data_IF_017542351946
#
_entry.id   IF_017542351946
#
_cell.length_a   1.000
_cell.length_b   1.000
_cell.length_c   1.000
_cell.angle_alpha   90.00
_cell.angle_beta   90.00
_cell.angle_gamma   90.00
#
_symmetry.space_group_name_H-M   'P 1'
#
loop_
_entity.id
_entity.type
_entity.pdbx_description
1 polymer ?
#
# COMPACT_ATOMS: atom_id res chain seq x y z
N UNK A 1 6.91 -23.12 -52.10
CA UNK A 1 5.93 -22.90 -51.46
C UNK A 1 6.32 -23.62 -49.69
N UNK A 2 6.71 -22.91 -48.59
CA UNK A 2 6.80 -23.03 -47.71
C UNK A 2 5.88 -23.64 -46.75
N UNK A 3 5.79 -25.21 -45.95
CA UNK A 3 4.49 -25.51 -45.97
C UNK A 3 4.32 -25.21 -44.26
N UNK A 4 3.50 -24.56 -43.86
CA UNK A 4 3.90 -24.03 -42.49
C UNK A 4 3.14 -25.05 -41.35
N UNK A 5 2.24 -26.09 -42.03
CA UNK A 5 2.03 -27.41 -41.08
C UNK A 5 3.53 -28.53 -40.84
N UNK A 6 4.15 -28.62 -41.97
CA UNK A 6 5.17 -29.30 -41.78
C UNK A 6 6.75 -28.94 -40.55
N UNK A 7 6.90 -27.31 -40.62
CA UNK A 7 7.61 -26.82 -39.89
C UNK A 7 7.17 -26.72 -38.21
N UNK A 8 5.52 -26.81 -38.10
CA UNK A 8 4.62 -27.25 -37.05
C UNK A 8 4.98 -28.68 -36.24
N UNK A 9 4.69 -29.56 -36.85
CA UNK A 9 5.19 -31.07 -36.84
C UNK A 9 6.48 -30.96 -36.01
N UNK A 10 7.69 -30.56 -37.06
CA UNK A 10 8.91 -30.29 -36.13
C UNK A 10 9.19 -29.80 -35.27
N UNK A 11 8.26 -28.71 -34.71
CA UNK A 11 8.60 -28.01 -33.45
C UNK A 11 7.83 -28.76 -32.54
N UNK A 12 6.80 -29.35 -32.65
CA UNK A 12 6.14 -29.98 -31.70
C UNK A 12 6.87 -31.59 -31.06
N UNK A 13 7.11 -32.24 -32.22
CA UNK A 13 8.04 -33.12 -32.00
C UNK A 13 9.61 -32.76 -31.26
N UNK A 14 10.08 -31.65 -31.58
CA UNK A 14 11.39 -31.55 -31.05
C UNK A 14 11.08 -31.14 -29.40
N UNK A 15 9.57 -30.35 -29.08
CA UNK A 15 9.04 -29.81 -27.95
C UNK A 15 8.97 -31.98 -27.59
N UNK A 16 8.18 -32.10 -27.60
CA UNK A 16 7.98 -33.81 -27.06
C UNK A 16 9.11 -34.14 -26.62
N UNK A 17 10.12 -35.01 -27.65
CA UNK A 17 11.50 -35.48 -27.50
C UNK A 17 12.19 -34.60 -26.02
N UNK A 18 12.24 -33.13 -26.52
CA UNK A 18 12.54 -32.09 -24.57
C UNK A 18 12.02 -33.18 -23.64
N UNK A 19 10.47 -32.80 -23.77
CA UNK A 19 9.96 -33.32 -22.51
C UNK A 19 10.02 -34.74 -22.46
N UNK A 20 10.36 -35.46 -23.13
CA UNK A 20 10.70 -36.79 -22.83
C UNK A 20 12.08 -36.89 -22.17
N UNK A 21 12.99 -36.38 -22.27
CA UNK A 21 14.25 -35.87 -21.75
C UNK A 21 14.41 -35.54 -19.82
N UNK A 22 13.13 -34.51 -19.89
CA UNK A 22 12.93 -34.39 -18.60
C UNK A 22 12.43 -35.21 -17.68
N UNK A 23 11.32 -36.21 -18.51
CA UNK A 23 10.27 -37.30 -17.36
C UNK A 23 11.51 -38.95 -17.62
N UNK A 24 12.67 -38.74 -17.98
CA UNK A 24 13.68 -39.83 -17.98
C UNK A 24 14.73 -39.75 -16.72
N UNK A 25 15.01 -38.57 -16.58
CA UNK A 25 15.07 -37.95 -14.78
C UNK A 25 14.81 -38.78 -13.83
N UNK A 26 13.42 -38.44 -14.43
CA UNK A 26 12.33 -38.80 -13.01
C UNK A 26 11.87 -40.44 -12.99
N UNK A 27 12.94 -41.14 -12.60
CA UNK A 27 12.01 -42.80 -12.31
C UNK A 27 13.48 -43.28 -11.68
N UNK A 28 13.66 -43.19 -10.14
CA UNK A 28 13.72 -43.89 -9.05
C UNK A 28 13.81 -43.21 -7.96
N UNK A 29 12.93 -43.37 -7.27
CA UNK A 29 12.21 -43.55 -5.91
C UNK A 29 12.32 -42.08 -5.12
N UNK A 30 12.55 -40.84 -5.33
CA UNK A 30 12.30 -39.47 -5.01
C UNK A 30 10.87 -38.87 -4.70
N UNK A 31 9.98 -39.30 -6.21
CA UNK A 31 8.55 -38.52 -5.50
C UNK A 31 7.78 -38.56 -4.26
N UNK A 32 7.89 -39.63 -3.60
CA UNK A 32 7.49 -39.21 -2.41
C UNK A 32 7.79 -38.35 -1.68
N UNK A 33 9.30 -37.74 -1.63
CA UNK A 33 9.76 -36.76 -0.67
C UNK A 33 9.51 -35.70 -1.24
N UNK A 34 9.23 -35.03 -2.84
CA UNK A 34 9.11 -33.80 -2.81
C UNK A 34 7.73 -33.75 -2.89
N UNK A 35 6.51 -34.55 -2.97
CA UNK A 35 5.52 -34.30 -2.28
C UNK A 35 5.37 -34.18 -0.87
N UNK A 36 5.61 -34.62 -0.33
CA UNK A 36 5.98 -34.37 1.48
C UNK A 36 6.20 -33.03 1.21
N UNK A 37 7.64 -32.84 1.18
CA UNK A 37 8.25 -31.42 0.77
C UNK A 37 7.04 -30.87 0.30
N UNK A 38 6.75 -30.58 -0.60
CA UNK A 38 5.19 -29.48 -0.86
C UNK A 38 4.28 -29.40 0.10
N UNK A 39 3.92 -30.38 0.35
CA UNK A 39 2.82 -30.08 1.65
C UNK A 39 3.18 -29.43 3.11
N UNK A 40 4.88 -29.73 3.41
CA UNK A 40 5.41 -29.11 4.19
C UNK A 40 5.56 -27.81 4.15
N UNK A 41 5.69 -27.34 2.62
CA UNK A 41 6.32 -26.28 2.45
C UNK A 41 4.56 -25.02 2.88
N UNK A 42 3.95 -25.74 2.23
CA UNK A 42 2.34 -25.19 2.56
C UNK A 42 2.01 -25.10 3.43
N UNK A 43 2.13 -25.76 4.82
CA UNK A 43 1.36 -25.36 5.36
C UNK A 43 2.31 -24.63 6.59
N UNK A 44 3.77 -24.85 6.32
CA UNK A 44 4.56 -23.42 7.09
C UNK A 44 3.71 -22.37 6.58
N UNK A 45 3.84 -22.16 4.98
CA UNK A 45 3.39 -21.23 4.80
C UNK A 45 1.85 -20.72 4.66
N UNK A 46 0.85 -21.61 5.48
CA UNK A 46 -0.19 -20.83 5.63
C UNK A 46 -0.29 -20.95 7.17
N UNK A 47 0.47 -21.43 7.91
CA UNK A 47 0.76 -20.54 9.60
C UNK A 47 1.72 -19.67 9.60
N UNK A 48 2.45 -19.16 8.48
CA UNK A 48 2.98 -18.07 8.73
C UNK A 48 2.16 -16.83 8.34
N UNK A 49 1.09 -17.14 7.34
CA UNK A 49 -0.28 -15.97 7.26
C UNK A 49 -1.25 -15.92 7.98
N UNK A 50 -1.48 -16.96 9.32
CA UNK A 50 -2.11 -16.91 10.15
C UNK A 50 -1.30 -16.68 11.25
N UNK A 51 0.06 -16.64 11.43
CA UNK A 51 1.14 -15.81 12.26
C UNK A 51 0.87 -14.27 12.47
N UNK A 52 1.21 -14.01 10.71
CA UNK A 52 0.44 -12.73 10.47
C UNK A 52 -0.48 -11.69 10.82
N UNK A 53 -2.06 -13.04 10.96
CA UNK A 53 -3.08 -12.21 11.15
C UNK A 53 -3.46 -12.45 12.37
N UNK A 54 -2.58 -12.91 13.63
CA UNK A 54 -2.51 -13.15 14.83
C UNK A 54 -1.90 -11.80 15.37
N UNK A 55 -0.72 -11.46 14.48
CA UNK A 55 0.33 -10.44 14.73
C UNK A 55 -0.51 -8.97 14.47
N UNK A 56 -1.57 -8.96 13.69
CA UNK A 56 -2.06 -7.73 12.70
C UNK A 56 -3.11 -7.40 13.54
N UNK A 57 -3.55 -8.73 14.25
CA UNK A 57 -5.26 -8.50 15.01
C UNK A 57 -6.60 -8.11 14.23
N UNK A 58 -7.25 -7.36 14.81
CA UNK A 58 -8.52 -6.44 13.60
C UNK A 58 -8.70 -5.86 13.20
N UNK A 59 -7.68 -4.93 13.01
CA UNK A 59 -7.11 -4.03 12.02
C UNK A 59 -7.33 -4.86 10.35
N UNK A 60 -6.90 -6.07 10.02
CA UNK A 60 -7.43 -6.61 9.43
C UNK A 60 -8.71 -7.07 8.71
N UNK A 61 -9.56 -6.94 9.25
CA UNK A 61 -11.01 -6.86 8.67
C UNK A 61 -10.96 -5.56 7.93
N UNK A 62 -10.63 -4.29 8.19
CA UNK A 62 -10.70 -3.50 7.21
C UNK A 62 -9.76 -3.40 5.96
N UNK A 63 -8.76 -4.52 5.57
CA UNK A 63 -8.53 -4.91 3.92
C UNK A 63 -8.94 -5.92 3.45
N UNK A 64 -9.91 -6.08 2.45
CA UNK A 64 -10.66 -7.40 2.07
C UNK A 64 -9.95 -8.05 1.29
N UNK A 65 -8.71 -7.88 0.89
CA UNK A 65 -7.50 -8.43 0.33
C UNK A 65 -6.68 -9.86 1.04
N UNK A 66 -6.47 -9.25 2.50
CA UNK A 66 -6.32 -10.13 3.69
C UNK A 66 -7.21 -11.48 3.63
N UNK A 67 -8.76 -11.35 3.71
CA UNK A 67 -8.94 -12.32 3.82
C UNK A 67 -9.69 -13.05 2.81
N UNK A 68 -9.60 -12.56 1.60
CA UNK A 68 -9.42 -13.26 0.19
C UNK A 68 -8.27 -13.70 0.10
N UNK A 69 -7.11 -13.68 0.44
CA UNK A 69 -5.38 -14.19 0.47
C UNK A 69 -5.86 -15.52 1.43
N UNK A 70 -6.16 -15.31 2.69
CA UNK A 70 -6.67 -16.72 3.70
C UNK A 70 -7.59 -17.86 2.96
N UNK A 71 -8.35 -17.07 2.15
CA UNK A 71 -9.50 -17.70 1.19
C UNK A 71 -8.56 -18.60 0.15
N UNK A 72 -8.13 -18.16 -0.46
CA UNK A 72 -7.55 -18.57 -1.67
C UNK A 72 -6.22 -19.52 -0.74
N UNK A 73 -5.38 -19.55 0.06
CA UNK A 73 -4.24 -20.21 0.53
C UNK A 73 -4.84 -21.54 1.07
N UNK A 74 -6.06 -21.63 1.50
CA UNK A 74 -7.38 -22.49 2.45
C UNK A 74 -7.57 -23.06 1.77
N UNK A 75 -8.10 -22.76 0.36
CA UNK A 75 -8.91 -23.53 -0.65
C UNK A 75 -7.59 -23.97 -1.83
N UNK A 76 -6.53 -23.92 -1.74
CA UNK A 76 -5.08 -24.61 -2.87
C UNK A 76 -4.99 -25.47 -1.82
N UNK A 77 -5.24 -25.09 -0.37
CA UNK A 77 -4.29 -26.40 0.57
C UNK A 77 -5.51 -27.71 0.85
N UNK A 78 -6.81 -27.53 0.54
CA UNK A 78 -7.80 -28.15 0.88
C UNK A 78 -7.99 -28.89 -0.45
N UNK A 79 -7.89 -28.41 -1.65
CA UNK A 79 -7.60 -29.32 -3.36
C UNK A 79 -6.81 -30.23 -3.03
N UNK A 80 -5.60 -29.54 -2.67
CA UNK A 80 -4.11 -30.40 -2.77
C UNK A 80 -4.57 -31.74 -1.41
N UNK A 81 -4.48 -31.39 -0.29
CA UNK A 81 -5.34 -32.75 0.53
C UNK A 81 -6.26 -33.56 0.17
N UNK A 82 -7.43 -33.18 -0.47
CA UNK A 82 -8.84 -33.54 -0.81
C UNK A 82 -8.85 -34.32 -2.15
N UNK A 83 -8.09 -33.77 -2.83
CA UNK A 83 -7.91 -34.25 -4.15
C UNK A 83 -6.85 -35.24 -4.84
N UNK A 84 -5.89 -35.39 -3.69
CA UNK A 84 -4.80 -36.02 -4.68
C UNK A 84 -4.32 -35.62 -5.91
N UNK A 85 -4.67 -34.09 -6.05
CA UNK A 85 -4.40 -34.12 -7.36
C UNK A 85 -2.99 -33.59 -7.63
N UNK A 86 -2.71 -34.21 -9.12
CA UNK A 86 -1.35 -33.97 -9.75
C UNK A 86 -1.26 -32.44 -10.10
N UNK A 87 -1.47 -31.40 -9.02
CA UNK A 87 -1.91 -30.41 -9.83
C UNK A 87 -0.38 -29.07 -9.60
N UNK A 88 -0.12 -29.61 -10.90
CA UNK A 88 1.20 -28.59 -11.34
C UNK A 88 1.14 -27.19 -11.51
N UNK A 89 -0.63 -26.89 -11.99
CA UNK A 89 -1.02 -25.61 -12.00
C UNK A 89 -1.43 -24.95 -11.17
N UNK A 90 -1.82 -25.46 -9.86
CA UNK A 90 -1.77 -24.96 -8.44
C UNK A 90 -0.56 -24.53 -7.75
N UNK A 91 0.60 -25.50 -7.78
CA UNK A 91 1.70 -24.67 -7.70
C UNK A 91 1.67 -23.10 -8.71
N UNK A 92 1.76 -23.20 -9.66
CA UNK A 92 1.93 -22.14 -10.63
C UNK A 92 1.04 -20.97 -9.96
N UNK A 93 -0.43 -21.49 -10.09
CA UNK A 93 -1.47 -20.28 -9.51
C UNK A 93 -0.75 -20.00 -7.65
N UNK A 94 0.01 -20.51 -7.12
CA UNK A 94 -0.19 -20.49 -5.43
C UNK A 94 1.46 -19.27 -5.51
N UNK A 95 2.19 -19.62 -6.85
CA UNK A 95 3.60 -18.79 -7.09
C UNK A 95 3.12 -17.49 -7.74
N UNK A 96 2.08 -17.41 -8.15
CA UNK A 96 1.66 -16.17 -9.58
C UNK A 96 0.71 -15.50 -7.71
N UNK A 97 0.16 -15.93 -6.99
CA UNK A 97 -0.16 -15.23 -5.97
C UNK A 97 0.66 -14.79 -4.84
N UNK A 98 1.93 -15.39 -4.71
CA UNK A 98 3.00 -15.36 -4.02
C UNK A 98 3.38 -13.69 -4.35
N UNK A 99 3.45 -13.13 -5.82
CA UNK A 99 3.69 -11.98 -6.26
C UNK A 99 2.77 -10.89 -5.80
N UNK A 100 1.40 -10.93 -6.18
CA UNK A 100 0.52 -10.34 -5.37
C UNK A 100 0.80 -9.79 -4.08
N UNK A 101 0.95 -10.88 -3.31
CA UNK A 101 0.92 -11.09 -1.85
C UNK A 101 2.08 -10.13 -1.72
N UNK A 102 3.08 -10.24 -2.25
CA UNK A 102 4.60 -9.43 -2.04
C UNK A 102 4.22 -7.77 -2.71
N UNK A 103 3.55 -7.83 -3.68
CA UNK A 103 3.45 -6.18 -4.11
C UNK A 103 2.50 -5.55 -3.15
N UNK A 104 1.50 -6.19 -2.59
CA UNK A 104 0.31 -5.89 -1.73
C UNK A 104 1.16 -5.33 -0.14
N UNK A 105 2.10 -6.19 0.30
CA UNK A 105 2.66 -5.83 1.29
C UNK A 105 3.85 -4.63 1.18
N UNK A 106 4.37 -4.98 0.10
CA UNK A 106 5.11 -3.53 -0.53
C UNK A 106 4.15 -2.23 -0.46
N UNK A 107 2.73 -1.83 -0.63
CA UNK A 107 2.31 -1.01 -1.03
C UNK A 107 1.32 -0.70 0.49
N UNK A 108 1.54 -1.91 1.42
CA UNK A 108 1.02 -1.38 2.92
C UNK A 108 2.00 -0.42 3.21
N UNK A 109 3.24 -1.43 3.16
CA UNK A 109 4.44 -0.63 4.19
C UNK A 109 4.60 1.06 3.14
N UNK A 110 4.47 1.19 2.05
CA UNK A 110 4.54 2.13 1.66
C UNK A 110 3.31 3.32 2.34
N UNK A 111 1.53 3.14 2.07
CA UNK A 111 0.34 3.74 2.88
C UNK A 111 0.79 3.57 4.36
N UNK A 112 1.27 3.29 5.11
CA UNK A 112 1.73 3.31 6.32
C UNK A 112 2.90 4.61 6.70
N UNK A 113 3.95 4.64 5.44
CA UNK A 113 4.81 5.87 5.61
C UNK A 113 4.09 7.40 4.93
N UNK A 114 3.35 7.25 4.24
CA UNK A 114 2.10 8.26 3.57
C UNK A 114 1.35 8.54 4.51
N UNK A 115 0.81 8.15 5.43
CA UNK A 115 -0.03 8.59 6.72
C UNK A 115 0.64 9.31 8.13
N UNK A 116 2.07 9.01 8.27
CA UNK A 116 2.81 9.52 8.93
C UNK A 116 3.12 10.91 8.42
N UNK A 117 3.35 11.02 7.23
CA UNK A 117 4.23 12.40 6.55
C UNK A 117 2.91 12.96 6.02
N UNK A 118 2.01 12.94 5.80
CA UNK A 118 0.31 13.60 5.71
C UNK A 118 0.10 14.39 6.85
N UNK A 119 0.17 13.64 8.14
CA UNK A 119 -0.10 14.26 9.68
C UNK A 119 0.91 15.03 10.20
N UNK A 120 2.32 15.37 9.65
CA UNK A 120 3.49 15.77 9.69
C UNK A 120 3.02 17.35 8.87
N UNK A 121 2.71 17.25 7.84
CA UNK A 121 2.48 18.10 6.74
C UNK A 121 1.07 19.03 6.99
N UNK A 122 0.44 18.18 7.93
CA UNK A 122 -0.86 19.21 8.65
C UNK A 122 -0.48 19.50 9.67
N UNK A 123 0.30 19.29 10.36
CA UNK A 123 0.92 20.11 11.71
C UNK A 123 1.92 21.54 11.57
N UNK A 124 2.47 21.21 9.99
CA UNK A 124 3.12 22.09 9.80
C UNK A 124 2.16 23.32 9.04
N UNK A 125 1.72 22.96 8.31
CA UNK A 125 0.50 23.67 7.81
C UNK A 125 -0.36 24.56 8.69
N UNK A 126 -1.41 23.81 9.71
CA UNK A 126 -1.62 24.56 10.96
C UNK A 126 -0.72 25.77 11.75
N UNK A 127 0.42 25.25 12.34
CA UNK A 127 1.60 26.08 12.63
C UNK A 127 2.06 27.07 12.25
N UNK A 128 1.77 27.56 10.82
CA UNK A 128 2.02 28.74 9.60
C UNK A 128 0.44 29.22 9.91
N UNK A 129 -0.64 28.67 9.93
CA UNK A 129 -1.76 29.10 9.84
C UNK A 129 -2.11 30.28 11.28
N UNK A 130 -2.23 29.41 12.58
CA UNK A 130 -2.29 29.97 13.77
C UNK A 130 -0.87 30.96 14.08
N UNK A 131 0.03 31.01 13.18
CA UNK A 131 0.99 32.26 13.32
C UNK A 131 0.69 33.28 12.32
N UNK A 132 -0.05 32.84 11.17
CA UNK A 132 -0.59 34.12 10.18
C UNK A 132 -1.71 35.09 11.31
N UNK A 133 -2.91 33.78 11.54
CA UNK A 133 -3.83 34.26 12.27
C UNK A 133 -3.73 35.44 13.48
N UNK A 134 -2.22 34.94 14.24
CA UNK A 134 -2.04 36.22 15.52
C UNK A 134 -1.51 36.97 14.77
N UNK A 135 -0.82 36.98 13.68
CA UNK A 135 -0.21 38.47 13.37
C UNK A 135 -1.01 39.32 12.64
N UNK A 136 -2.15 38.29 11.90
CA UNK A 136 -3.40 39.65 11.56
C UNK A 136 -3.98 40.11 12.64
N UNK A 137 -4.53 39.89 13.42
CA UNK A 137 -5.27 40.27 14.91
C UNK A 137 -4.42 41.28 15.25
N UNK A 138 -2.99 41.06 15.56
CA UNK A 138 -2.25 41.86 16.16
C UNK A 138 -1.82 43.35 15.53
N UNK A 139 -2.17 42.97 13.83
CA UNK A 139 -1.93 44.82 13.19
C UNK A 139 -3.81 44.95 12.93
N UNK A 140 -4.28 44.23 13.19
CA UNK A 140 -5.70 44.90 13.40
C UNK A 140 -5.84 45.97 15.00
N UNK A 141 -5.59 45.09 15.45
CA UNK A 141 -5.06 45.81 17.43
C UNK A 141 -5.01 47.31 17.03
N UNK A 142 -3.41 47.19 16.39
CA UNK A 142 -2.25 48.14 16.15
C UNK A 142 -3.25 49.26 15.23
N UNK A 143 -3.89 49.19 14.12
CA UNK A 143 -4.66 49.95 13.15
C UNK A 143 -5.61 50.25 13.91
N UNK A 144 -6.50 49.82 15.02
CA UNK A 144 -7.53 50.59 15.86
C UNK A 144 -6.74 51.54 16.43
N UNK A 145 -5.59 51.52 16.87
CA UNK A 145 -4.97 52.05 18.31
C UNK A 145 -4.48 53.75 17.19
N UNK A 146 -4.31 53.20 16.21
CA UNK A 146 -3.80 54.35 15.54
C UNK A 146 -4.84 55.35 15.22
N UNK A 147 -6.39 54.77 14.40
CA UNK A 147 -7.10 55.58 14.51
C UNK A 147 -7.53 56.34 15.60
N UNK A 148 -7.42 55.66 16.70
CA UNK A 148 -8.01 56.52 18.08
C UNK A 148 -7.09 57.52 18.43
N UNK A 149 -5.88 56.94 17.92
CA UNK A 149 -5.21 58.55 18.25
C UNK A 149 -4.77 59.37 17.51
N UNK A 150 -5.15 59.06 15.97
CA UNK A 150 -5.30 60.23 14.72
C UNK A 150 -6.78 61.07 14.89
N UNK A 151 -7.71 60.05 15.35
CA UNK A 151 -8.62 61.07 15.87
C UNK A 151 -8.93 61.97 17.08
N UNK A 152 -7.87 61.83 18.31
CA UNK A 152 -7.66 62.57 18.99
C UNK A 152 -6.66 64.11 18.80
N UNK A 153 -5.83 63.39 18.11
CA UNK A 153 -4.67 64.91 17.53
C UNK A 153 -6.04 65.39 16.71
N UNK A 154 -6.59 64.87 15.66
CA UNK A 154 -7.88 66.16 15.03
C UNK A 154 -8.63 66.65 15.75
N UNK A 155 -9.15 66.29 16.74
CA UNK A 155 -9.77 67.26 17.78
C UNK A 155 -9.08 68.14 18.21
N UNK A 156 -7.76 67.88 19.04
CA UNK A 156 -6.56 68.84 19.73
C UNK A 156 -6.64 69.94 18.72
N UNK A 157 -6.08 69.45 17.81
CA UNK A 157 -5.71 70.13 15.99
C UNK A 157 -7.13 71.70 16.18
N UNK A 158 -8.32 70.60 16.20
CA UNK A 158 -9.54 71.80 15.80
C UNK A 158 -9.43 72.58 17.15
N UNK A 159 -9.70 72.47 18.30
CA UNK A 159 -9.50 72.71 19.57
C UNK A 159 -8.82 74.16 19.68
N UNK A 160 -7.63 73.90 19.21
CA UNK A 160 -6.41 74.49 19.09
C UNK A 160 -6.75 75.81 17.87
N UNK A 161 -7.38 75.47 17.14
CA UNK A 161 -7.39 76.25 16.00
C UNK A 161 -8.41 77.85 16.52
N UNK A 162 -9.88 77.02 17.36
CA UNK A 162 -10.98 77.41 18.08
C UNK A 162 -10.42 78.60 18.45
N UNK A 163 -9.37 77.86 19.61
CA UNK A 163 -8.40 78.75 20.99
C UNK A 163 -7.94 80.12 20.20
N UNK A 164 -7.07 79.82 19.25
CA UNK A 164 -6.20 80.49 18.59
C UNK A 164 -6.79 82.21 17.52
N UNK A 165 -8.29 82.29 17.85
CA UNK A 165 -9.08 83.72 16.97
C UNK A 165 -8.45 84.35 17.96
N UNK A 166 -7.84 85.31 17.45
CA UNK A 166 -7.78 86.58 18.59
C UNK A 166 -9.07 87.67 18.02
N UNK A 167 -9.00 87.73 19.30
CA UNK A 167 -9.92 89.42 19.04
C UNK A 167 -9.56 90.50 19.46
#
# INVERSE_FOLDING_TARGET
MHNKSHDLDVCVDLVESCQGCIGHFEHSAEWKWTYWTSIVILVILMLNVLGLIVAFGRSFFLHPLYVLDLVVVSTALGLEVLLDADTAGLIIILTLWRIVRVAHGIFEVTDEAWEKSIRELETQVKGVQDAYERAQEALQEKNRELGEKDGRIAELEARLESGSTPF
#
